data_IF_924926033915
#
_entry.id   IF_924926033915
#
_cell.length_a   1.000
_cell.length_b   1.000
_cell.length_c   1.000
_cell.angle_alpha   90.00
_cell.angle_beta   90.00
_cell.angle_gamma   90.00
#
_symmetry.space_group_name_H-M   'P 1'
#
loop_
_entity.id
_entity.type
_entity.pdbx_description
1 polymer ?
#
# COMPACT_ATOMS: atom_id res chain seq x y z
N UNK A 1 -29.11 4.69 1.72
CA UNK A 1 -28.33 3.19 2.07
C UNK A 1 -26.84 4.28 2.44
N UNK A 2 -26.06 3.89 3.01
CA UNK A 2 -24.67 3.84 2.93
C UNK A 2 -24.04 3.25 2.56
N UNK A 3 -23.24 3.74 1.30
CA UNK A 3 -22.48 3.44 0.40
C UNK A 3 -20.91 2.31 1.46
N UNK A 4 -20.98 1.06 1.01
CA UNK A 4 -19.60 0.35 1.38
C UNK A 4 -18.40 0.49 1.08
N UNK A 5 -17.83 0.61 2.19
CA UNK A 5 -16.34 1.70 2.52
C UNK A 5 -15.21 0.52 2.19
N UNK A 6 -14.01 1.26 1.19
CA UNK A 6 -12.95 0.32 0.57
C UNK A 6 -11.96 1.26 1.39
N UNK A 7 -10.81 0.32 2.12
CA UNK A 7 -9.58 1.21 2.32
C UNK A 7 -8.83 0.70 1.78
N UNK A 8 -8.15 1.41 0.20
CA UNK A 8 -6.88 0.95 -0.16
C UNK A 8 -5.77 1.41 0.31
N UNK A 9 -4.43 1.01 0.16
CA UNK A 9 -3.17 1.42 0.30
C UNK A 9 -2.06 0.78 -0.73
N UNK A 10 -1.41 1.95 -1.60
CA UNK A 10 -0.48 1.57 -2.25
C UNK A 10 0.73 1.81 -1.73
N UNK A 11 1.65 0.79 -2.22
CA UNK A 11 3.09 0.92 -1.61
C UNK A 11 3.78 2.20 -2.07
N UNK A 12 4.69 2.66 -1.59
CA UNK A 12 5.42 3.77 -1.57
C UNK A 12 7.12 3.61 -2.70
N UNK A 13 6.83 2.55 -3.34
CA UNK A 13 7.79 1.92 -4.34
C UNK A 13 7.52 2.40 -5.92
N UNK A 14 7.81 4.04 -5.64
CA UNK A 14 8.13 4.64 -6.93
C UNK A 14 6.56 4.94 -7.61
N UNK A 15 6.47 5.40 -8.60
CA UNK A 15 4.86 5.83 -9.48
C UNK A 15 3.84 5.00 -9.70
N UNK A 16 4.60 3.69 -10.38
CA UNK A 16 3.35 2.64 -10.92
C UNK A 16 2.53 2.30 -10.07
N UNK A 17 3.03 2.20 -8.73
CA UNK A 17 1.98 1.37 -7.85
C UNK A 17 0.87 2.50 -7.24
N UNK A 18 0.82 3.66 -7.29
CA UNK A 18 0.11 4.96 -7.24
C UNK A 18 -0.46 5.16 -8.69
N UNK A 19 -0.36 5.24 -9.54
CA UNK A 19 -0.98 5.01 -11.28
C UNK A 19 -1.62 3.74 -11.41
N UNK A 20 -1.18 2.69 -11.44
CA UNK A 20 -2.14 1.07 -11.25
C UNK A 20 -3.27 1.10 -10.20
N UNK A 21 -3.35 2.16 -9.43
CA UNK A 21 -4.31 1.97 -8.43
C UNK A 21 -5.61 2.72 -9.13
N UNK A 22 -5.15 3.60 -10.10
CA UNK A 22 -6.40 5.03 -10.36
C UNK A 22 -7.22 4.09 -11.32
N UNK A 23 -6.98 3.21 -12.42
CA UNK A 23 -8.24 2.39 -13.24
C UNK A 23 -9.14 1.50 -11.68
N UNK A 24 -7.97 0.88 -11.12
CA UNK A 24 -9.35 0.31 -10.00
C UNK A 24 -10.16 1.07 -9.33
N UNK A 25 -9.35 1.73 -8.57
CA UNK A 25 -10.19 2.99 -7.97
C UNK A 25 -11.44 3.49 -8.83
N UNK A 26 -11.37 4.05 -9.86
CA UNK A 26 -12.82 4.42 -10.19
C UNK A 26 -13.45 3.83 -11.08
N UNK A 27 -13.13 2.23 -11.36
CA UNK A 27 -13.75 1.31 -11.12
C UNK A 27 -14.93 1.20 -9.82
N UNK A 28 -14.34 1.28 -8.94
CA UNK A 28 -14.81 0.66 -7.75
C UNK A 28 -15.92 1.93 -7.40
N UNK A 29 -15.50 3.45 -7.56
CA UNK A 29 -16.21 4.64 -7.22
C UNK A 29 -17.77 4.36 -8.48
N UNK A 30 -17.34 3.88 -9.87
CA UNK A 30 -18.55 3.48 -10.34
C UNK A 30 -19.63 2.30 -10.05
N UNK A 31 -19.06 1.68 -8.99
CA UNK A 31 -19.83 0.77 -8.64
C UNK A 31 -20.80 0.87 -7.16
N UNK A 32 -20.44 2.31 -7.04
CA UNK A 32 -21.11 3.18 -5.84
C UNK A 32 -20.44 3.24 -4.57
N UNK A 33 -19.05 2.75 -4.24
CA UNK A 33 -18.06 2.18 -3.07
C UNK A 33 -17.99 3.81 -2.76
N UNK A 34 -17.62 3.91 -1.13
CA UNK A 34 -17.47 4.90 -0.68
C UNK A 34 -15.68 4.75 -0.60
N UNK A 35 -14.84 5.23 -0.97
CA UNK A 35 -13.43 5.02 -1.26
C UNK A 35 -12.03 5.78 -0.18
N UNK A 36 -11.70 4.94 0.41
CA UNK A 36 -10.25 5.79 1.32
C UNK A 36 -9.47 5.27 1.14
N UNK A 37 -8.06 6.26 0.95
CA UNK A 37 -6.66 5.88 0.17
C UNK A 37 -6.08 6.28 1.36
N UNK A 38 -5.08 5.62 1.92
CA UNK A 38 -4.06 5.54 2.86
C UNK A 38 -2.52 5.69 2.23
N UNK A 39 -2.18 6.85 1.84
CA UNK A 39 -0.72 7.02 1.22
C UNK A 39 0.06 8.22 2.11
N UNK A 40 0.99 8.91 1.30
CA UNK A 40 1.89 10.18 1.72
C UNK A 40 2.07 10.73 0.70
N UNK A 41 2.56 12.23 1.08
CA UNK A 41 3.67 12.54 -0.21
C UNK A 41 3.55 12.99 -1.60
N UNK A 42 4.30 12.45 -2.17
CA UNK A 42 3.88 12.79 -3.92
C UNK A 42 3.22 11.79 -4.50
N UNK A 43 3.03 10.17 -3.74
CA UNK A 43 1.93 9.67 -4.37
C UNK A 43 0.62 10.42 -3.74
N UNK A 44 0.37 10.90 -3.17
CA UNK A 44 -0.97 11.36 -2.36
C UNK A 44 -1.55 12.49 -3.29
N UNK A 45 -0.33 13.28 -3.87
CA UNK A 45 -0.49 14.60 -4.95
C UNK A 45 -1.05 14.19 -6.25
N UNK A 46 -0.53 12.89 -6.45
CA UNK A 46 -1.10 12.40 -7.98
C UNK A 46 -2.33 11.94 -7.66
N UNK A 47 -2.86 11.10 -6.92
CA UNK A 47 -4.02 10.46 -6.14
C UNK A 47 -4.87 11.16 -6.54
N UNK A 48 -4.64 12.30 -5.59
CA UNK A 48 -5.80 13.19 -4.93
C UNK A 48 -6.35 13.99 -6.31
N UNK A 49 -5.06 14.57 -7.68
CA UNK A 49 -5.62 14.90 -8.61
C UNK A 49 -6.28 13.75 -9.57
N UNK A 50 -6.38 12.77 -9.92
CA UNK A 50 -6.78 11.56 -10.32
C UNK A 50 -8.26 11.21 -10.07
N UNK A 51 -8.32 11.35 -8.61
CA UNK A 51 -9.51 11.18 -7.86
C UNK A 51 -9.92 11.91 -7.06
N UNK A 52 -10.86 13.04 -7.23
CA UNK A 52 -10.78 14.01 -6.47
C UNK A 52 -12.24 13.80 -5.19
N UNK A 53 -12.86 12.52 -5.42
CA UNK A 53 -14.04 12.03 -5.12
C UNK A 53 -13.79 11.42 -3.61
N UNK A 54 -12.25 10.59 -4.03
CA UNK A 54 -11.86 9.88 -3.16
C UNK A 54 -11.80 10.65 -1.40
N UNK A 55 -11.84 9.63 -0.19
CA UNK A 55 -11.05 10.33 1.25
C UNK A 55 -9.64 9.87 0.87
N UNK A 56 -8.60 10.96 1.96
CA UNK A 56 -7.25 10.52 1.67
C UNK A 56 -6.72 10.95 3.52
N UNK A 57 -6.23 9.21 3.79
CA UNK A 57 -5.96 9.20 5.64
C UNK A 57 -4.43 9.05 5.18
N UNK A 58 -3.18 10.18 6.21
CA UNK A 58 -1.89 9.98 5.86
C UNK A 58 -1.58 8.24 6.71
N UNK A 59 -0.74 7.37 5.89
CA UNK A 59 0.24 6.78 6.20
C UNK A 59 1.36 6.56 5.92
N UNK A 60 2.59 6.58 6.31
CA UNK A 60 3.33 6.61 6.19
C UNK A 60 4.20 5.07 5.73
N UNK A 61 4.89 5.52 4.59
CA UNK A 61 5.56 4.80 3.64
C UNK A 61 6.87 3.87 4.48
N UNK A 62 7.42 2.50 3.22
CA UNK A 62 8.53 1.88 4.52
C UNK A 62 9.75 2.52 3.46
N UNK A 63 9.68 3.98 3.20
CA UNK A 63 11.23 4.25 2.84
C UNK A 63 12.29 3.46 3.13
N UNK A 64 12.20 3.00 1.99
CA UNK A 64 13.21 1.78 1.88
C UNK A 64 14.72 2.86 0.80
N UNK A 65 15.34 3.00 1.14
CA UNK A 65 16.59 3.33 0.57
C UNK A 65 17.34 2.02 -0.07
N UNK A 66 17.69 2.13 -1.60
CA UNK A 66 18.12 1.32 -2.53
C UNK A 66 20.03 2.06 -2.56
N UNK A 67 20.59 0.83 -2.38
CA UNK A 67 21.88 1.17 -2.68
C UNK A 67 22.16 1.43 -4.34
N UNK A 68 23.44 2.92 -4.34
CA UNK A 68 23.82 2.62 -5.79
C UNK A 68 24.42 2.32 -6.48
N UNK A 69 24.81 1.08 -5.79
CA UNK A 69 25.88 -0.14 -6.21
C UNK A 69 25.14 -1.28 -5.94
N UNK A 70 25.04 -2.06 -7.21
CA UNK A 70 24.07 -2.87 -7.19
C UNK A 70 24.61 -4.24 -6.57
N UNK A 71 25.70 -4.50 -6.16
CA UNK A 71 26.72 -5.66 -5.56
C UNK A 71 26.50 -5.62 -3.84
N UNK A 72 26.12 -4.37 -3.25
CA UNK A 72 26.11 -3.52 -1.83
C UNK A 72 24.46 -3.74 -1.88
N UNK A 73 23.42 -4.24 -2.55
CA UNK A 73 21.89 -4.33 -2.47
C UNK A 73 22.14 -5.16 -1.40
N UNK A 74 22.08 -6.27 -1.17
CA UNK A 74 21.68 -7.66 -0.34
C UNK A 74 22.28 -6.98 0.94
N UNK A 75 23.47 -6.79 1.38
CA UNK A 75 24.01 -6.43 2.88
C UNK A 75 23.42 -4.57 3.38
N UNK A 76 22.68 -3.92 2.34
CA UNK A 76 21.64 -2.40 2.06
C UNK A 76 20.53 -2.87 2.80
N UNK A 77 20.41 -3.87 2.38
CA UNK A 77 18.52 -4.59 2.58
C UNK A 77 18.58 -5.34 3.60
N UNK A 78 19.58 -5.92 3.60
CA UNK A 78 19.35 -6.68 5.61
C UNK A 78 19.62 -5.85 6.71
N UNK A 79 20.74 -4.72 6.34
CA UNK A 79 20.51 -3.41 7.40
C UNK A 79 19.13 -2.55 7.47
N UNK A 80 18.36 -2.81 6.39
CA UNK A 80 17.19 -2.24 6.63
C UNK A 80 16.17 -3.29 7.08
N UNK A 81 15.86 -4.66 7.31
CA UNK A 81 14.93 -5.54 7.77
C UNK A 81 14.74 -4.61 9.17
N UNK A 82 15.07 -4.36 10.35
CA UNK A 82 14.23 -4.02 11.43
C UNK A 82 13.05 -2.71 11.27
N UNK A 83 14.01 -2.10 10.34
CA UNK A 83 12.67 -0.97 9.69
C UNK A 83 11.75 -1.18 8.80
N UNK A 84 11.82 -2.29 7.78
CA UNK A 84 10.86 -2.91 7.42
C UNK A 84 9.82 -3.40 8.12
N UNK A 85 10.46 -4.35 9.46
CA UNK A 85 9.84 -4.84 9.87
C UNK A 85 8.69 -3.84 11.05
N UNK A 86 9.38 -3.09 11.56
CA UNK A 86 8.73 -1.92 12.06
C UNK A 86 7.52 -1.37 11.30
N UNK A 87 7.72 -0.88 10.58
CA UNK A 87 6.53 -0.13 9.19
C UNK A 87 5.86 -1.10 8.71
N UNK A 88 5.89 -2.17 8.89
CA UNK A 88 4.72 -3.54 8.54
C UNK A 88 4.17 -3.32 10.26
N UNK A 89 4.68 -3.56 11.33
CA UNK A 89 3.46 -3.39 12.56
C UNK A 89 3.22 -2.31 12.60
N UNK A 90 3.59 -1.01 12.32
CA UNK A 90 3.26 0.28 12.39
C UNK A 90 2.11 0.26 11.06
N UNK A 91 2.05 0.12 9.71
CA UNK A 91 0.98 0.02 9.13
C UNK A 91 -0.55 -0.69 9.62
N UNK A 92 0.15 -2.16 10.16
CA UNK A 92 -1.14 -3.22 11.13
C UNK A 92 -1.64 -2.23 12.41
N UNK A 93 -0.93 -2.16 13.37
CA UNK A 93 -1.84 -0.73 14.41
C UNK A 93 -2.27 0.21 13.83
N UNK A 94 -1.98 1.04 12.64
CA UNK A 94 -2.41 1.83 12.24
C UNK A 94 -3.96 1.29 11.58
N UNK A 95 -3.78 0.56 10.81
CA UNK A 95 -5.40 0.16 10.40
C UNK A 95 -6.39 -0.28 11.02
N UNK A 96 -5.99 -1.30 12.46
CA UNK A 96 -6.29 -1.54 13.55
C UNK A 96 -7.55 -0.12 13.99
N UNK A 97 -6.62 1.04 14.42
CA UNK A 97 -6.84 2.10 14.83
C UNK A 97 -8.06 2.69 14.03
N UNK A 98 -7.49 3.07 12.65
CA UNK A 98 -8.76 3.35 11.53
C UNK A 98 -9.70 2.45 10.98
N UNK A 99 -10.06 1.18 11.58
CA UNK A 99 -11.12 0.41 11.31
C UNK A 99 -12.22 0.36 12.64
N UNK A 100 -11.53 0.82 13.59
CA UNK A 100 -12.52 1.51 15.04
C UNK A 100 -13.14 2.68 14.31
N UNK A 101 -12.62 3.27 13.63
CA UNK A 101 -13.02 4.92 13.06
C UNK A 101 -14.16 4.94 12.20
N UNK A 102 -13.87 4.32 11.06
CA UNK A 102 -13.82 4.43 9.54
C UNK A 102 -15.35 3.01 9.63
N UNK A 103 -14.64 2.10 10.06
CA UNK A 103 -15.54 0.53 9.71
C UNK A 103 -15.65 0.63 8.22
N UNK A 104 -14.56 -0.02 7.91
CA UNK A 104 -14.07 -0.11 6.34
C UNK A 104 -14.81 -2.19 5.97
N UNK A 105 -15.63 -1.78 5.09
CA UNK A 105 -16.49 -3.32 4.72
C UNK A 105 -15.30 -4.06 3.82
N UNK A 106 -14.17 -3.39 3.27
CA UNK A 106 -13.40 -3.96 2.40
C UNK A 106 -11.77 -3.02 2.72
N UNK A 107 -10.51 -3.85 2.68
CA UNK A 107 -9.77 -3.40 2.72
C UNK A 107 -8.45 -3.93 1.66
N UNK A 108 -8.01 -3.57 0.59
CA UNK A 108 -7.14 -3.90 -0.54
C UNK A 108 -5.61 -3.31 0.27
N UNK A 109 -4.85 -4.11 -0.24
CA UNK A 109 -3.27 -3.62 -0.24
C UNK A 109 -2.58 -3.86 -1.33
N UNK A 110 -1.88 -2.69 -2.08
CA UNK A 110 -1.06 -2.99 -3.03
C UNK A 110 0.28 -3.36 -2.54
N UNK A 111 0.89 -4.70 -2.15
CA UNK A 111 2.16 -4.81 -1.80
C UNK A 111 2.14 -4.22 -0.28
N UNK A 112 1.70 -3.91 0.72
CA UNK A 112 1.86 -3.59 1.71
C UNK A 112 1.28 -5.18 2.81
N UNK A 113 2.99 -5.27 3.20
CA UNK A 113 2.19 -6.70 4.35
C UNK A 113 1.68 -6.37 5.08
N UNK A 114 1.69 -4.90 5.97
CA UNK A 114 0.71 -5.06 6.91
C UNK A 114 -0.62 -4.38 7.11
N UNK A 115 -0.82 -4.48 6.04
CA UNK A 115 -2.62 -3.91 5.83
C UNK A 115 -3.18 -4.77 5.42
N UNK A 116 -3.78 -5.29 6.68
CA UNK A 116 -5.16 -6.25 6.69
C UNK A 116 -5.71 -6.24 8.01
N UNK A 117 -7.20 -6.60 7.74
CA UNK A 117 -7.72 -6.71 9.08
C UNK A 117 -8.60 -8.12 9.29
N UNK A 118 -8.38 -8.64 10.65
CA UNK A 118 -8.49 -10.28 10.63
C UNK A 118 -10.13 -10.33 10.60
N UNK A 119 -10.82 -9.26 10.80
CA UNK A 119 -12.34 -9.56 11.08
C UNK A 119 -12.83 -8.84 9.85
N UNK A 120 -12.53 -8.25 8.64
CA UNK A 120 -12.96 -7.85 7.50
C UNK A 120 -11.93 -8.12 6.33
N UNK A 121 -12.78 -8.44 5.18
CA UNK A 121 -12.25 -9.26 3.74
C UNK A 121 -11.29 -8.19 3.39
N UNK A 122 -10.02 -8.74 3.19
CA UNK A 122 -8.21 -7.89 3.10
C UNK A 122 -8.18 -9.02 1.65
N UNK A 123 -7.95 -7.77 0.47
CA UNK A 123 -7.34 -8.32 -0.51
C UNK A 123 -5.79 -7.62 -0.41
N UNK A 124 -5.15 -8.54 -0.98
CA UNK A 124 -3.57 -8.59 -1.27
C UNK A 124 -3.45 -8.24 -2.85
N UNK A 125 -2.68 -7.54 -3.70
CA UNK A 125 -2.40 -7.07 -4.68
C UNK A 125 -0.87 -7.21 -4.82
N UNK A 126 -0.76 -8.15 -5.30
CA UNK A 126 1.30 -8.10 -6.29
C UNK A 126 1.26 -8.71 -7.55
N UNK A 127 1.85 -8.28 -8.40
CA UNK A 127 2.74 -8.75 -9.12
C UNK A 127 3.93 -9.57 -9.58
N UNK A 128 4.60 -9.67 -8.07
CA UNK A 128 6.06 -10.18 -7.76
C UNK A 128 5.64 -11.49 -7.12
N UNK A 129 5.17 -12.11 -8.19
CA UNK A 129 5.17 -13.95 -7.94
C UNK A 129 6.20 -14.60 -7.83
N UNK A 130 7.44 -14.07 -8.72
CA UNK A 130 8.66 -14.51 -8.37
C UNK A 130 9.97 -13.60 -8.48
N UNK A 131 10.59 -14.23 -7.87
CA UNK A 131 12.00 -13.03 -7.75
C UNK A 131 12.99 -13.87 -8.63
N UNK A 132 13.24 -13.39 -9.25
CA UNK A 132 14.71 -13.61 -10.21
C UNK A 132 15.76 -13.14 -9.55
N UNK A 133 16.46 -13.75 -8.80
CA UNK A 133 17.62 -13.30 -8.15
C UNK A 133 18.63 -13.30 -9.69
N UNK A 134 19.72 -12.46 -9.61
CA UNK A 134 20.38 -12.12 -10.78
C UNK A 134 22.03 -13.74 -10.68
N UNK A 135 21.63 -13.90 -9.81
CA UNK A 135 22.93 -15.43 -9.34
C UNK A 135 22.25 -16.68 -9.94
N UNK A 136 22.26 -17.17 -10.94
CA UNK A 136 22.34 -18.81 -10.89
C UNK A 136 23.19 -19.35 -10.11
N UNK A 137 22.74 -20.01 -8.99
CA UNK A 137 23.07 -20.93 -8.47
C UNK A 137 23.94 -22.21 -9.55
N UNK A 138 25.20 -22.14 -9.85
CA UNK A 138 25.30 -23.37 -10.52
C UNK A 138 26.29 -24.32 -9.59
#
# INVERSE_FOLDING_TARGET
>A
MNKAKICISPIDWGLGHATRCIPLIQALEKLNYEIYIATEGYHEAILREALPNAHFLHLGGYRIKYAKIGALLPLAIFFQIPQIIYSIYYEYRWLQKKQKEFQFDIIISDNRFGFYHKNVPSVFITHQLNFQMPYAWA
#
